data_IF_585909479380
#
_entry.id   IF_585909479380
#
_cell.length_a   1.000
_cell.length_b   1.000
_cell.length_c   1.000
_cell.angle_alpha   90.00
_cell.angle_beta   90.00
_cell.angle_gamma   90.00
#
_symmetry.space_group_name_H-M   'P 1'
#
loop_
_entity.id
_entity.type
_entity.pdbx_description
1 polymer ?
#
# COMPACT_ATOMS: atom_id res chain seq x y z
N UNK A 1 2.96 4.06 -12.09
CA UNK A 1 2.71 5.93 -11.75
C UNK A 1 3.71 6.40 -11.90
N UNK A 2 5.16 6.20 -11.54
CA UNK A 2 6.48 6.70 -11.78
C UNK A 2 6.77 6.83 -12.89
N UNK A 3 6.73 5.56 -13.78
CA UNK A 3 7.08 5.31 -15.62
C UNK A 3 5.89 6.83 -16.21
N UNK A 4 4.98 6.41 -16.23
CA UNK A 4 3.65 7.22 -16.74
C UNK A 4 3.90 8.81 -16.35
N UNK A 5 4.68 9.24 -15.08
CA UNK A 5 4.82 10.85 -14.46
C UNK A 5 6.14 10.90 -15.98
N UNK A 6 7.18 10.33 -15.28
CA UNK A 6 8.46 10.51 -16.19
C UNK A 6 8.61 10.68 -17.76
N UNK A 7 7.86 9.89 -18.39
CA UNK A 7 7.14 9.72 -19.49
C UNK A 7 5.91 11.40 -20.06
N UNK A 8 5.36 11.81 -19.16
CA UNK A 8 4.66 12.82 -19.21
C UNK A 8 5.37 13.87 -19.28
N UNK A 9 6.43 14.09 -18.25
CA UNK A 9 7.50 14.87 -17.93
C UNK A 9 8.71 15.45 -19.00
N UNK A 10 9.15 14.39 -20.31
CA UNK A 10 10.04 14.22 -20.65
C UNK A 10 9.16 14.76 -22.23
N UNK A 11 7.73 14.36 -22.53
CA UNK A 11 7.09 15.03 -23.54
C UNK A 11 6.40 16.27 -23.25
N UNK A 12 6.68 16.29 -22.16
CA UNK A 12 6.32 18.33 -21.62
C UNK A 12 4.19 18.09 -21.54
N UNK A 13 3.57 17.16 -21.46
CA UNK A 13 2.00 17.14 -21.36
C UNK A 13 1.62 17.33 -20.02
N UNK A 14 1.79 19.05 -19.91
CA UNK A 14 1.47 20.01 -18.99
C UNK A 14 0.01 19.66 -18.82
N UNK A 15 -0.85 18.89 -19.63
CA UNK A 15 -2.19 18.55 -19.20
C UNK A 15 -2.68 17.62 -18.53
N UNK A 16 -1.53 16.57 -18.91
CA UNK A 16 -1.39 15.27 -17.93
C UNK A 16 -0.85 15.72 -16.20
N UNK A 17 0.08 16.56 -16.38
CA UNK A 17 0.59 16.89 -15.31
C UNK A 17 -0.71 17.17 -14.41
N UNK A 18 -1.19 18.59 -14.69
CA UNK A 18 -2.12 19.00 -14.26
C UNK A 18 -3.40 18.59 -13.70
N UNK A 19 -4.05 17.35 -14.48
CA UNK A 19 -4.55 16.62 -14.06
C UNK A 19 -4.59 15.33 -12.98
N UNK A 20 -2.79 15.90 -12.99
CA UNK A 20 -2.55 14.71 -11.76
C UNK A 20 -2.38 15.33 -10.75
N UNK A 21 -2.28 16.76 -10.73
CA UNK A 21 -2.51 17.40 -9.38
C UNK A 21 -3.73 17.89 -8.90
N UNK A 22 -4.49 18.15 -9.68
CA UNK A 22 -5.51 17.98 -9.18
C UNK A 22 -6.61 17.20 -9.18
N UNK A 23 -6.46 15.73 -9.44
CA UNK A 23 -7.35 14.64 -9.29
C UNK A 23 -7.09 13.54 -7.91
N UNK A 24 -5.43 14.05 -7.55
CA UNK A 24 -5.28 13.41 -6.40
C UNK A 24 -4.73 14.27 -5.43
N UNK A 25 -5.27 15.50 -4.96
CA UNK A 25 -5.19 16.58 -4.15
C UNK A 25 -5.36 15.65 -2.88
N UNK A 26 -6.39 14.84 -2.62
CA UNK A 26 -6.48 13.91 -1.35
C UNK A 26 -5.10 13.43 -1.52
N UNK A 27 -4.35 12.46 -1.77
CA UNK A 27 -3.16 12.17 -1.63
C UNK A 27 -2.17 12.70 -1.36
N UNK A 28 -2.17 13.83 -2.25
CA UNK A 28 -1.09 14.97 -1.54
C UNK A 28 -1.09 15.62 -0.32
N UNK A 29 -2.65 15.66 0.25
CA UNK A 29 -2.33 16.04 1.79
C UNK A 29 -2.80 15.08 2.88
N UNK A 30 -3.07 13.60 2.54
CA UNK A 30 -2.88 12.59 3.56
C UNK A 30 -1.65 11.70 3.77
N UNK A 31 -0.83 12.24 2.31
CA UNK A 31 1.15 11.99 2.41
C UNK A 31 1.92 12.52 3.33
N UNK A 32 1.33 13.87 2.97
CA UNK A 32 1.82 15.30 3.90
C UNK A 32 1.63 15.19 5.37
N UNK A 33 0.02 14.87 5.66
CA UNK A 33 -0.19 14.56 7.39
C UNK A 33 0.24 13.33 7.70
N UNK A 34 0.38 12.44 7.27
CA UNK A 34 1.12 11.27 7.80
C UNK A 34 2.69 11.40 7.76
N UNK A 35 3.25 12.18 6.47
CA UNK A 35 4.80 12.05 6.97
C UNK A 35 5.14 13.14 7.79
N UNK A 36 4.18 14.32 8.11
CA UNK A 36 4.55 15.13 9.12
C UNK A 36 4.43 14.71 10.81
N UNK A 37 3.52 13.52 10.59
CA UNK A 37 3.25 12.92 12.32
C UNK A 37 4.67 12.03 12.22
N UNK A 38 5.28 11.25 11.40
CA UNK A 38 6.34 10.72 11.46
C UNK A 38 7.56 11.19 11.85
N UNK A 39 7.80 12.28 10.70
CA UNK A 39 9.12 13.52 11.38
C UNK A 39 8.85 14.16 12.15
N UNK A 40 7.83 14.01 13.15
CA UNK A 40 7.69 15.26 14.20
C UNK A 40 7.66 16.91 13.68
N UNK A 41 7.64 16.53 12.19
CA UNK A 41 7.47 17.71 11.30
C UNK A 41 8.87 18.44 10.67
N UNK A 42 9.86 17.23 10.76
CA UNK A 42 11.39 17.70 10.31
C UNK A 42 11.52 17.11 9.04
N UNK A 43 11.76 18.07 8.21
CA UNK A 43 11.98 17.42 6.66
C UNK A 43 10.76 17.13 6.05
N UNK A 44 9.36 17.44 6.67
CA UNK A 44 8.38 16.51 6.39
C UNK A 44 7.91 16.72 4.72
N UNK A 45 8.27 17.59 4.33
CA UNK A 45 8.32 18.36 2.25
C UNK A 45 9.25 16.55 1.77
N UNK A 46 10.47 16.99 1.92
CA UNK A 46 10.99 16.07 1.68
C UNK A 46 10.84 14.57 1.94
N UNK A 47 10.23 14.02 2.92
CA UNK A 47 9.81 13.18 3.30
C UNK A 47 8.58 12.18 2.71
N UNK A 48 7.63 13.15 2.38
CA UNK A 48 6.58 13.35 1.64
C UNK A 48 6.82 12.94 -0.02
N UNK A 49 7.73 13.98 -0.83
CA UNK A 49 8.28 13.66 -1.71
C UNK A 49 8.75 11.91 -2.10
N UNK A 50 9.57 11.67 -1.16
CA UNK A 50 10.18 10.19 -0.48
C UNK A 50 9.28 9.31 -1.22
N UNK A 51 8.24 9.68 -0.04
CA UNK A 51 7.00 8.90 0.18
C UNK A 51 5.98 8.63 -1.17
N UNK A 52 5.66 9.46 -2.19
CA UNK A 52 5.21 9.62 -3.30
C UNK A 52 6.02 9.00 -4.14
N UNK A 53 7.08 9.48 -4.44
CA UNK A 53 8.19 8.68 -5.18
C UNK A 53 8.31 7.03 -5.34
N UNK A 54 7.87 6.75 -3.98
CA UNK A 54 8.14 5.28 -3.16
C UNK A 54 6.83 4.56 -3.97
N UNK A 55 5.85 5.22 -3.27
CA UNK A 55 4.59 4.43 -3.40
C UNK A 55 4.29 4.28 -4.94
N UNK A 56 4.61 5.40 -5.86
CA UNK A 56 4.56 4.89 -7.75
C UNK A 56 5.40 4.41 -7.89
N UNK A 57 6.42 4.19 -7.44
CA UNK A 57 7.18 2.66 -7.87
C UNK A 57 7.09 1.78 -7.80
N UNK A 58 6.44 1.87 -6.49
CA UNK A 58 5.93 0.11 -5.91
C UNK A 58 4.61 0.05 -6.50
N UNK A 59 3.71 0.90 -7.11
CA UNK A 59 2.61 0.12 -7.94
C UNK A 59 2.96 0.38 -9.54
N UNK A 60 4.06 0.60 -10.00
CA UNK A 60 5.02 0.52 -11.27
C UNK A 60 5.54 -1.53 -11.10
N UNK A 61 6.31 -1.22 -10.05
CA UNK A 61 6.77 -2.79 -9.77
C UNK A 61 5.71 -3.67 -9.34
N UNK A 62 4.25 -3.48 -8.94
CA UNK A 62 3.31 -4.38 -8.95
C UNK A 62 2.63 -4.53 -10.41
N UNK A 63 2.53 -3.66 -11.20
CA UNK A 63 2.17 -3.74 -12.95
C UNK A 63 3.31 -4.66 -13.31
N UNK A 64 4.46 -4.51 -13.11
CA UNK A 64 5.76 -5.28 -14.24
C UNK A 64 5.80 -6.59 -13.47
N UNK A 65 5.26 -6.60 -12.43
CA UNK A 65 5.76 -7.99 -11.70
C UNK A 65 4.97 -8.86 -11.86
N UNK A 66 3.62 -8.30 -12.42
CA UNK A 66 2.25 -9.22 -13.07
C UNK A 66 2.09 -10.19 -12.04
N UNK A 67 1.75 -11.16 -12.16
CA UNK A 67 1.20 -12.11 -10.95
C UNK A 67 2.33 -12.62 -9.92
N UNK A 68 3.87 -12.44 -9.71
CA UNK A 68 4.83 -12.49 -9.12
C UNK A 68 4.53 -11.03 -8.15
N UNK A 69 3.75 -10.24 -8.36
CA UNK A 69 3.85 -8.91 -7.47
C UNK A 69 2.65 -9.31 -6.82
N UNK A 70 1.52 -9.90 -7.59
CA UNK A 70 0.48 -9.88 -6.85
C UNK A 70 0.18 -11.20 -5.76
N UNK A 71 0.65 -12.68 -6.24
CA UNK A 71 1.01 -13.04 -5.07
C UNK A 71 1.88 -12.79 -4.01
N UNK A 72 3.26 -12.27 -4.15
CA UNK A 72 4.00 -11.96 -3.62
C UNK A 72 3.23 -10.85 -2.55
N UNK A 73 2.61 -9.80 -2.80
CA UNK A 73 1.56 -8.66 -2.26
C UNK A 73 0.88 -9.42 -1.41
N UNK A 74 -0.02 -10.37 -1.98
CA UNK A 74 -0.78 -11.36 -0.87
C UNK A 74 -0.48 -11.97 0.07
N UNK A 75 0.56 -12.91 -0.02
CA UNK A 75 1.62 -13.58 1.01
C UNK A 75 2.02 -12.37 1.85
N UNK A 76 2.84 -11.55 1.50
CA UNK A 76 3.32 -10.34 2.63
C UNK A 76 1.95 -10.16 3.73
N UNK A 77 1.19 -9.53 3.00
CA UNK A 77 -0.29 -9.39 4.02
C UNK A 77 -0.58 -10.21 4.84
N UNK A 78 -0.78 -11.74 4.44
CA UNK A 78 -1.17 -12.80 5.13
C UNK A 78 -0.33 -12.72 6.26
N UNK A 79 1.22 -12.54 5.82
CA UNK A 79 2.06 -12.98 6.81
C UNK A 79 2.08 -12.18 8.34
N UNK A 80 1.61 -10.76 7.61
CA UNK A 80 1.87 -9.34 9.05
C UNK A 80 0.54 -10.06 9.40
N UNK A 81 -0.07 -10.30 8.84
CA UNK A 81 -1.74 -11.08 9.51
C UNK A 81 -1.49 -11.66 10.55
N UNK A 82 -1.14 -12.99 10.34
CA UNK A 82 -0.88 -13.84 10.68
C UNK A 82 0.29 -13.52 12.25
N UNK A 83 1.56 -12.69 12.17
CA UNK A 83 2.32 -12.42 12.86
C UNK A 83 1.51 -11.56 14.13
N UNK A 84 0.36 -10.44 13.56
CA UNK A 84 -0.44 -10.16 14.43
C UNK A 84 -1.51 -10.93 15.37
N UNK A 85 -1.99 -11.74 14.27
CA UNK A 85 -2.57 -12.89 15.23
C UNK A 85 -2.00 -13.37 16.57
N UNK A 86 -0.78 -14.12 16.12
CA UNK A 86 0.25 -14.73 16.77
C UNK A 86 0.52 -13.80 17.96
N UNK A 87 0.68 -12.53 18.01
CA UNK A 87 0.71 -11.48 19.07
C UNK A 87 -0.66 -11.55 20.12
N UNK A 88 -1.25 -11.47 19.55
CA UNK A 88 -2.32 -11.48 20.40
C UNK A 88 -2.86 -12.83 21.13
N UNK A 89 -2.87 -14.24 20.44
CA UNK A 89 -2.57 -15.17 20.97
C UNK A 89 -2.00 -15.69 22.32
N UNK A 90 -0.69 -14.95 22.06
CA UNK A 90 0.12 -15.26 23.17
C UNK A 90 -0.03 -14.35 24.46
N UNK A 91 -0.92 -13.75 24.27
CA UNK A 91 -1.38 -13.04 25.51
C UNK A 91 -2.58 -13.64 25.73
N UNK A 92 -3.58 -14.36 25.23
CA UNK A 92 -4.72 -14.91 25.48
C UNK A 92 -4.58 -16.49 25.44
N UNK A 93 -4.16 -17.43 26.46
CA UNK A 93 -4.49 -19.00 26.61
C UNK A 93 -5.44 -19.90 25.70
N UNK A 94 -6.71 -19.48 26.04
CA UNK A 94 -7.59 -20.07 26.08
C UNK A 94 -7.96 -19.98 24.19
N UNK A 95 -7.49 -19.08 23.64
CA UNK A 95 -7.38 -18.70 22.00
C UNK A 95 -6.54 -19.55 21.26
N UNK A 96 -5.54 -20.25 21.92
CA UNK A 96 -4.52 -21.06 21.35
C UNK A 96 -4.92 -22.11 20.51
N UNK A 97 -5.80 -23.10 21.65
CA UNK A 97 -6.84 -24.15 21.09
C UNK A 97 -7.40 -23.53 19.62
N UNK A 98 -7.78 -22.40 19.49
CA UNK A 98 -8.33 -22.23 17.91
C UNK A 98 -7.39 -21.06 17.26
N UNK A 99 -5.81 -21.37 17.61
CA UNK A 99 -4.92 -20.65 16.66
C UNK A 99 -5.14 -21.01 15.32
N UNK A 100 -5.56 -22.46 14.99
CA UNK A 100 -5.62 -22.49 13.26
C UNK A 100 -6.54 -22.17 12.55
N UNK A 101 -8.19 -22.35 13.14
CA UNK A 101 -8.96 -21.60 12.97
C UNK A 101 -9.10 -19.92 12.56
N UNK A 102 -8.20 -19.21 13.77
CA UNK A 102 -8.37 -17.94 13.35
C UNK A 102 -7.48 -17.89 12.23
N UNK A 103 -6.06 -18.07 12.05
CA UNK A 103 -5.49 -17.96 11.14
C UNK A 103 -5.81 -18.64 9.85
N UNK A 104 -7.12 -19.32 9.51
CA UNK A 104 -7.24 -19.63 8.20
C UNK A 104 -8.43 -18.64 8.05
N UNK A 105 -9.26 -17.78 9.04
CA UNK A 105 -10.64 -16.78 9.08
C UNK A 105 -9.35 -15.26 8.42
N UNK A 106 -8.51 -15.32 8.89
CA UNK A 106 -7.26 -14.22 8.57
C UNK A 106 -6.89 -14.53 6.95
N UNK A 107 -6.69 -15.64 6.82
CA UNK A 107 -6.28 -15.89 5.44
C UNK A 107 -6.98 -15.33 4.60
N UNK A 108 -8.70 -15.90 4.54
CA UNK A 108 -9.63 -15.46 4.05
C UNK A 108 -9.85 -13.94 3.91
N UNK A 109 -9.75 -13.37 4.99
CA UNK A 109 -10.33 -12.06 5.63
C UNK A 109 -9.75 -11.14 4.39
N UNK A 110 -8.37 -11.57 4.87
CA UNK A 110 -6.71 -10.91 3.60
C UNK A 110 -6.87 -11.27 2.49
N UNK A 111 -7.82 -11.96 2.01
CA UNK A 111 -8.04 -12.42 0.62
C UNK A 111 -9.20 -11.44 0.12
N UNK A 112 -9.80 -11.64 0.67
CA UNK A 112 -11.23 -10.61 0.54
C UNK A 112 -10.65 -9.22 0.15
N UNK A 113 -9.91 -8.59 1.08
CA UNK A 113 -9.41 -7.50 1.31
C UNK A 113 -8.53 -7.29 -0.05
N UNK A 114 -7.41 -8.15 -0.03
CA UNK A 114 -6.39 -7.90 -0.96
C UNK A 114 -7.19 -7.65 -2.53
N UNK A 115 -8.23 -8.76 -2.87
CA UNK A 115 -8.94 -8.41 -4.06
C UNK A 115 -9.64 -7.20 -4.44
N UNK A 116 -10.11 -6.44 -3.22
CA UNK A 116 -11.13 -5.61 -3.18
C UNK A 116 -10.24 -4.32 -3.52
N UNK A 117 -9.13 -4.05 -3.21
CA UNK A 117 -8.16 -3.30 -3.13
C UNK A 117 -7.15 -3.22 -4.33
N UNK A 118 -6.91 -4.44 -4.98
CA UNK A 118 -6.08 -4.67 -6.52
C UNK A 118 -6.97 -4.73 -7.35
N UNK A 119 -8.32 -5.53 -7.51
CA UNK A 119 -9.16 -5.92 -8.76
C UNK A 119 -10.17 -4.53 -8.72
N UNK A 120 -10.54 -3.97 -7.43
CA UNK A 120 -11.61 -2.54 -7.49
C UNK A 120 -10.48 -1.43 -8.10
N UNK A 121 -9.27 -1.62 -7.80
CA UNK A 121 -8.38 0.08 -8.67
C UNK A 121 -7.82 -0.82 -10.28
N UNK A 122 -8.46 -1.87 -10.75
CA UNK A 122 -7.89 -2.57 -11.92
C UNK A 122 -9.68 -1.77 -12.94
N UNK A 123 -10.27 -1.61 -12.41
CA UNK A 123 -11.88 -1.25 -13.02
C UNK A 123 -11.77 0.40 -13.44
#
# INVERSE_FOLDING_TARGET
MLIAFLINILTLNFEWLYSLAINNLHYFFAFSAFMYFVTAGKDFIKATLILTIYVWAMLDFINLSGWAGFVGGFMLLNYVGKISVFAILSENPKLDKKAILISEIVAYAVWSYYNLIIVGVTL
#
